data_IF_285949003894
#
_entry.id   IF_285949003894
#
_cell.length_a   1.000
_cell.length_b   1.000
_cell.length_c   1.000
_cell.angle_alpha   90.00
_cell.angle_beta   90.00
_cell.angle_gamma   90.00
#
_symmetry.space_group_name_H-M   'P 1'
#
loop_
_entity.id
_entity.type
_entity.pdbx_description
1 polymer ?
#
# COMPACT_ATOMS: atom_id res chain seq x y z
N UNK A 1 -0.15 15.94 0.35
CA UNK A 1 0.22 15.02 1.19
C UNK A 1 -0.37 13.30 0.67
N UNK A 2 -1.68 12.71 0.45
CA UNK A 2 -1.64 11.53 -0.06
C UNK A 2 -0.48 10.85 -1.45
N UNK A 3 -0.38 12.08 -2.63
CA UNK A 3 0.28 12.10 -3.23
C UNK A 3 1.70 11.95 -2.72
N UNK A 4 2.23 12.41 -2.18
CA UNK A 4 3.68 12.31 -1.63
C UNK A 4 3.68 10.88 -1.14
N UNK A 5 2.67 10.47 0.01
CA UNK A 5 2.61 8.86 0.21
C UNK A 5 2.74 7.91 -1.18
N UNK A 6 1.91 8.42 -2.05
CA UNK A 6 1.61 7.10 -2.88
C UNK A 6 3.21 7.37 -4.07
N UNK A 7 3.34 8.42 -3.61
CA UNK A 7 4.95 8.32 -4.88
C UNK A 7 6.14 7.32 -3.97
N UNK A 8 6.71 7.97 -2.54
CA UNK A 8 7.11 7.17 -1.71
C UNK A 8 7.29 5.99 -2.24
N UNK A 9 6.01 5.34 -1.75
CA UNK A 9 5.62 4.24 -1.69
C UNK A 9 6.01 3.52 -2.97
N UNK A 10 6.14 3.69 -4.00
CA UNK A 10 5.99 3.36 -5.57
C UNK A 10 7.86 3.58 -5.62
N UNK A 11 8.29 4.34 -5.06
CA UNK A 11 9.84 4.81 -4.78
C UNK A 11 10.28 3.49 -4.26
N UNK A 12 9.56 3.35 -2.86
CA UNK A 12 10.58 2.28 -2.23
C UNK A 12 10.18 0.69 -2.68
N UNK A 13 9.05 0.43 -3.68
CA UNK A 13 8.67 -0.96 -4.09
C UNK A 13 9.97 -1.20 -5.39
N UNK A 14 9.96 -0.06 -5.93
CA UNK A 14 10.56 0.33 -7.26
C UNK A 14 12.11 -0.24 -7.22
N UNK A 15 12.63 0.39 -5.73
CA UNK A 15 13.87 0.13 -5.28
C UNK A 15 14.14 -1.45 -4.42
N UNK A 16 12.68 -1.81 -4.08
CA UNK A 16 12.96 -3.27 -3.86
C UNK A 16 12.99 -4.27 -4.77
N UNK A 17 11.81 -3.55 -5.69
CA UNK A 17 12.17 -5.17 -6.78
C UNK A 17 13.33 -4.88 -7.83
N UNK A 18 14.45 -3.95 -7.86
CA UNK A 18 15.67 -4.28 -8.14
C UNK A 18 16.95 -4.67 -7.18
N UNK A 19 16.55 -4.48 -5.92
CA UNK A 19 17.28 -4.72 -4.73
C UNK A 19 16.26 -5.62 -3.68
N UNK A 20 15.76 -6.56 -4.11
CA UNK A 20 15.10 -7.29 -3.20
C UNK A 20 16.06 -7.59 -1.64
N UNK A 21 16.99 -7.80 -1.14
CA UNK A 21 17.97 -7.96 -0.50
C UNK A 21 17.82 -7.37 0.45
N UNK A 22 17.62 -5.33 -0.06
CA UNK A 22 17.83 -4.49 0.89
C UNK A 22 16.15 -4.83 1.68
N UNK A 23 16.97 -4.38 3.28
CA UNK A 23 15.68 -4.08 4.39
C UNK A 23 14.94 -2.62 4.71
N UNK A 24 14.12 -2.84 3.27
CA UNK A 24 13.15 -1.76 3.03
C UNK A 24 11.13 -2.08 4.04
N UNK A 25 11.74 -2.94 4.66
CA UNK A 25 10.63 -2.78 5.92
C UNK A 25 10.49 -1.70 6.71
N UNK A 26 11.57 -0.89 7.43
CA UNK A 26 10.74 0.16 7.79
C UNK A 26 10.77 1.63 7.10
N UNK A 27 10.72 1.88 5.78
CA UNK A 27 10.40 2.53 5.04
C UNK A 27 9.11 2.45 4.50
N UNK A 28 8.36 0.99 4.23
CA UNK A 28 7.09 0.19 4.45
C UNK A 28 6.46 0.61 5.29
N UNK A 29 6.80 0.53 6.89
CA UNK A 29 6.15 0.36 7.81
C UNK A 29 6.19 2.45 7.95
N UNK A 30 6.69 3.10 7.62
CA UNK A 30 6.24 4.71 8.17
C UNK A 30 5.90 5.09 6.72
N UNK A 31 5.67 4.59 5.82
CA UNK A 31 4.86 4.93 4.59
C UNK A 31 3.12 4.76 4.81
N UNK A 32 3.32 3.44 5.44
CA UNK A 32 1.65 2.67 5.89
C UNK A 32 1.00 3.74 6.90
N UNK A 33 2.42 4.00 7.88
CA UNK A 33 1.70 4.54 9.02
C UNK A 33 1.44 6.17 8.74
N UNK A 34 1.87 6.82 7.66
CA UNK A 34 1.45 8.15 7.34
C UNK A 34 -0.07 7.93 6.52
N UNK A 35 0.28 6.82 6.03
CA UNK A 35 -0.93 6.53 5.16
C UNK A 35 -2.38 6.34 6.42
N UNK A 36 -2.19 6.13 7.27
CA UNK A 36 -3.04 5.93 8.76
C UNK A 36 -3.29 7.17 9.13
N UNK A 37 -2.33 8.01 9.55
CA UNK A 37 -2.48 9.66 10.06
C UNK A 37 -3.30 10.08 8.91
N UNK A 38 -3.67 10.41 7.71
CA UNK A 38 -4.20 11.50 6.61
C UNK A 38 -5.77 10.59 6.81
N UNK A 39 -5.59 9.24 6.81
CA UNK A 39 -7.10 8.66 5.86
C UNK A 39 -7.73 8.83 7.54
N UNK A 40 -6.92 8.73 8.89
CA UNK A 40 -7.97 9.05 10.07
C UNK A 40 -8.72 10.29 9.98
N UNK A 41 -7.73 11.12 9.77
CA UNK A 41 -8.06 12.82 9.50
C UNK A 41 -9.18 13.13 8.54
N UNK A 42 -9.25 12.58 7.69
CA UNK A 42 -10.00 12.40 6.47
C UNK A 42 -11.55 11.49 6.56
N UNK A 43 -11.48 10.76 7.37
CA UNK A 43 -12.45 9.95 7.90
C UNK A 43 -13.15 9.09 6.59
N UNK A 44 -12.67 9.15 5.47
CA UNK A 44 -13.25 8.55 4.15
C UNK A 44 -12.33 7.48 4.20
N UNK A 45 -12.06 6.51 2.85
CA UNK A 45 -11.33 5.66 2.15
C UNK A 45 -10.65 6.14 1.24
N UNK A 46 -9.18 6.11 1.16
CA UNK A 46 -8.28 6.75 0.14
C UNK A 46 -7.54 5.42 -0.47
N UNK A 47 -8.45 6.12 -1.80
CA UNK A 47 -7.22 5.27 -3.15
C UNK A 47 -5.87 5.50 -3.07
N UNK A 48 -5.33 4.17 -2.53
CA UNK A 48 -3.69 4.50 -2.79
C UNK A 48 -2.81 4.18 -3.78
N UNK A 49 -3.11 3.32 -4.80
CA UNK A 49 -2.86 2.96 -6.07
C UNK A 49 -3.64 2.02 -6.66
N UNK A 50 -3.59 2.08 -7.85
CA UNK A 50 -3.68 0.41 -8.59
C UNK A 50 -2.66 -0.15 -8.92
N UNK A 51 -2.86 -1.51 -9.28
CA UNK A 51 -1.80 -2.17 -9.46
C UNK A 51 -1.49 -2.66 -10.70
N UNK A 52 -0.66 -3.51 -11.38
CA UNK A 52 -0.19 -3.45 -12.69
C UNK A 52 -1.45 -4.20 -13.18
N UNK A 53 -2.46 -5.53 -12.10
CA UNK A 53 -3.76 -5.57 -12.83
C UNK A 53 -4.81 -5.00 -12.86
N UNK A 54 -4.15 -3.61 -12.83
CA UNK A 54 -5.22 -2.68 -12.85
C UNK A 54 -6.48 -2.59 -11.51
N UNK A 55 -5.97 -3.29 -10.62
CA UNK A 55 -6.96 -3.50 -9.39
C UNK A 55 -6.77 -2.50 -8.70
N UNK A 56 -7.69 -1.93 -7.97
CA UNK A 56 -7.73 -0.81 -6.96
C UNK A 56 -7.17 -1.41 -5.62
N UNK A 57 -6.11 -0.72 -4.84
CA UNK A 57 -5.87 -0.42 -3.68
C UNK A 57 -6.06 0.44 -3.06
N UNK A 58 -7.21 0.54 -1.94
CA UNK A 58 -7.92 1.27 -0.96
C UNK A 58 -6.97 1.28 0.47
N UNK A 59 -7.22 2.11 1.53
CA UNK A 59 -6.86 2.45 2.82
C UNK A 59 -8.01 2.60 3.44
N UNK A 60 -8.92 1.72 4.36
CA UNK A 60 -10.04 1.88 4.31
C UNK A 60 -10.14 3.08 5.84
N UNK A 61 -11.01 3.75 6.64
CA UNK A 61 -11.18 4.46 7.81
C UNK A 61 -10.70 3.44 9.06
N UNK A 62 -11.13 2.10 8.92
CA UNK A 62 -11.25 1.31 9.90
C UNK A 62 -9.59 0.64 10.20
N UNK A 63 -8.83 1.09 9.10
CA UNK A 63 -6.99 0.68 9.35
C UNK A 63 -6.43 -0.48 8.40
N UNK A 64 -7.33 -0.54 7.76
CA UNK A 64 -7.11 -1.90 6.66
C UNK A 64 -6.90 -1.44 5.33
N UNK A 65 -6.18 -2.28 4.98
CA UNK A 65 -5.93 -2.25 3.31
C UNK A 65 -7.51 -3.32 2.39
N UNK A 66 -7.67 -2.44 1.45
CA UNK A 66 -8.27 -2.93 0.85
C UNK A 66 -8.32 -2.92 -0.90
N UNK A 67 -7.82 -4.22 -1.39
CA UNK A 67 -7.84 -4.79 -2.59
C UNK A 67 -9.37 -5.22 -3.32
N UNK A 68 -10.01 -4.58 -4.25
CA UNK A 68 -10.75 -4.70 -4.90
C UNK A 68 -10.96 -5.34 -5.86
N UNK A 69 -10.65 -6.51 -6.55
CA UNK A 69 -9.92 -7.18 -7.43
C UNK A 69 -12.07 -7.62 -7.86
N UNK A 70 -11.75 -8.11 -9.02
CA UNK A 70 -13.26 -7.97 -9.76
C UNK A 70 -13.39 -10.00 -9.00
N UNK A 71 -15.05 -9.65 -8.44
CA UNK A 71 -15.28 -11.22 -7.90
C UNK A 71 -14.77 -11.71 -6.11
N UNK A 72 -14.09 -10.96 -5.93
CA UNK A 72 -12.69 -10.47 -5.00
C UNK A 72 -12.63 -9.54 -4.21
N UNK A 73 -13.06 -9.31 -2.86
CA UNK A 73 -12.40 -8.46 -1.80
C UNK A 73 -11.16 -8.69 -0.66
N UNK A 74 -10.48 -8.29 -0.98
CA UNK A 74 -9.14 -8.85 -0.05
C UNK A 74 -9.05 -7.70 0.90
N UNK A 75 -9.20 -8.07 2.57
CA UNK A 75 -9.21 -7.06 3.70
C UNK A 75 -7.55 -7.51 4.65
N UNK A 76 -6.64 -6.60 4.32
CA UNK A 76 -5.36 -6.78 4.89
C UNK A 76 -5.17 -6.00 6.36
N UNK A 77 -4.65 -6.16 7.20
CA UNK A 77 -3.56 -5.94 7.86
C UNK A 77 -2.26 -4.84 7.65
N UNK A 78 -2.12 -3.82 8.69
CA UNK A 78 -0.40 -3.50 7.66
C UNK A 78 0.75 -4.38 7.79
N UNK A 79 0.42 -5.56 8.25
CA UNK A 79 1.75 -6.61 8.61
C UNK A 79 1.42 -7.11 6.99
N UNK A 80 0.42 -7.64 6.73
CA UNK A 80 -0.32 -8.97 5.62
C UNK A 80 -0.23 -7.54 4.32
N UNK A 81 -0.26 -6.50 4.55
CA UNK A 81 -0.22 -5.77 3.37
C UNK A 81 1.41 -5.28 2.80
N UNK A 82 1.87 -5.44 3.94
CA UNK A 82 3.58 -4.77 3.58
C UNK A 82 4.30 -6.84 3.30
N UNK A 83 3.90 -7.53 3.72
CA UNK A 83 4.36 -8.76 3.60
C UNK A 83 3.81 -9.52 2.22
N UNK A 84 2.46 -9.15 1.63
CA UNK A 84 2.50 -8.99 0.43
C UNK A 84 2.96 -8.52 -0.69
N UNK A 85 3.35 -7.21 -0.34
CA UNK A 85 3.72 -6.78 -1.13
C UNK A 85 5.36 -6.89 -1.49
N UNK A 86 6.15 -7.34 -0.24
CA UNK A 86 8.07 -7.90 -0.11
C UNK A 86 7.24 -9.43 -0.62
N UNK A 87 6.36 -10.45 -0.91
CA UNK A 87 5.71 -11.73 -1.64
C UNK A 87 5.87 -11.09 -2.99
N UNK A 88 5.62 -9.84 -3.55
CA UNK A 88 5.46 -9.37 -5.03
C UNK A 88 3.98 -9.55 -5.38
N UNK A 89 3.33 -9.31 -4.29
CA UNK A 89 1.76 -9.01 -4.54
C UNK A 89 1.51 -7.90 -4.92
N UNK A 90 0.39 -7.43 -5.25
CA UNK A 90 -0.42 -5.98 -5.62
C UNK A 90 0.64 -5.18 -5.18
N UNK A 91 1.73 -5.22 -6.24
CA UNK A 91 2.28 -3.93 -6.91
C UNK A 91 1.92 -2.74 -7.75
N UNK A 92 2.06 -1.65 -7.29
CA UNK A 92 1.54 -0.54 -8.18
C UNK A 92 2.29 -0.77 -9.45
N UNK A 93 1.43 0.48 -10.66
CA UNK A 93 1.39 0.53 -11.77
C UNK A 93 2.45 1.45 -12.01
#
# INVERSE_FOLDING_TARGET
MINEIQKDLKKVISLYQEKPYLPFWGELFKITQDLKKVTHLKKQKILLYETNESVPVFYQPDGRFCIAAPGLTIFLTQEEFIDSLLRGMFWPK
#
